data_IF_248393940747
#
_entry.id   IF_248393940747
#
_cell.length_a   1.000
_cell.length_b   1.000
_cell.length_c   1.000
_cell.angle_alpha   90.00
_cell.angle_beta   90.00
_cell.angle_gamma   90.00
#
_symmetry.space_group_name_H-M   'P 1'
#
loop_
_entity.id
_entity.type
_entity.pdbx_description
1 polymer ?
#
# COMPACT_ATOMS: atom_id res chain seq x y z
N UNK A 1 -8.71 -3.76 -3.91
CA UNK A 1 -7.57 -3.10 -3.38
C UNK A 1 -6.50 -3.14 -4.58
N UNK A 2 -5.28 -1.99 -4.50
CA UNK A 2 -4.67 -1.68 -4.87
C UNK A 2 -3.07 -1.60 -4.65
N UNK A 3 -2.06 -1.61 -5.57
CA UNK A 3 -0.92 -1.87 -5.25
C UNK A 3 0.39 -1.41 -6.19
N UNK A 4 1.15 -0.05 -5.79
CA UNK A 4 2.41 0.03 -6.38
C UNK A 4 3.81 0.12 -5.50
N UNK A 5 4.89 0.81 -6.21
CA UNK A 5 6.01 1.05 -4.89
C UNK A 5 6.18 2.16 -5.36
N UNK A 6 6.78 2.55 -4.01
CA UNK A 6 7.22 4.28 -4.39
C UNK A 6 8.54 4.24 -3.76
N UNK A 7 9.40 5.07 -4.12
CA UNK A 7 10.79 5.39 -3.45
C UNK A 7 10.81 6.57 -3.12
N UNK A 8 11.75 6.60 -1.98
CA UNK A 8 12.78 7.77 -1.35
C UNK A 8 13.96 7.71 -1.33
N UNK A 9 14.38 8.95 -1.54
CA UNK A 9 15.74 9.13 -1.66
C UNK A 9 16.27 10.41 -0.64
N UNK A 10 16.81 9.70 0.35
CA UNK A 10 17.83 10.43 1.36
C UNK A 10 18.91 10.29 1.94
N UNK A 11 19.97 11.03 1.77
CA UNK A 11 21.34 10.70 2.18
C UNK A 11 21.88 10.07 1.39
N UNK A 12 21.63 10.22 0.28
CA UNK A 12 22.62 9.55 -0.89
C UNK A 12 21.87 8.07 -1.06
N UNK A 13 20.86 8.04 -0.34
CA UNK A 13 20.21 6.19 -0.34
C UNK A 13 18.91 6.43 -0.83
N UNK A 14 18.31 5.11 -0.67
CA UNK A 14 17.06 4.51 -1.79
C UNK A 14 16.11 3.49 -0.44
N UNK A 15 14.84 4.00 -0.30
CA UNK A 15 14.18 3.08 0.41
C UNK A 15 13.13 3.18 -0.36
N UNK A 16 12.38 2.40 -0.04
CA UNK A 16 11.07 2.03 -1.15
C UNK A 16 9.89 1.28 -0.64
N UNK A 17 8.95 1.52 -0.56
CA UNK A 17 7.96 1.34 0.16
C UNK A 17 6.85 0.80 -0.76
N UNK A 18 5.97 -0.54 -0.82
CA UNK A 18 5.34 -1.81 -1.55
C UNK A 18 3.83 -1.66 -0.17
N UNK A 19 2.75 -0.69 -0.61
CA UNK A 19 1.39 -1.04 0.43
C UNK A 19 0.64 -1.92 -0.62
N UNK A 20 -0.25 -2.58 0.14
CA UNK A 20 -1.79 -3.20 -0.59
C UNK A 20 -2.65 -1.82 0.22
N UNK A 21 -3.54 -1.22 -0.42
CA UNK A 21 -4.35 0.08 0.27
C UNK A 21 -6.41 -0.70 -0.52
N UNK A 22 -7.24 -1.04 0.28
CA UNK A 22 -8.34 -0.59 0.20
C UNK A 22 -8.42 0.62 -0.85
N UNK A 23 -8.89 0.28 -1.85
CA UNK A 23 -9.34 1.34 -2.83
C UNK A 23 -10.40 2.24 -2.62
N UNK A 24 -11.56 1.89 -1.72
CA UNK A 24 -12.36 2.17 -1.27
C UNK A 24 -12.22 3.12 0.00
N UNK A 25 -11.91 2.87 0.82
CA UNK A 25 -11.47 3.25 1.69
C UNK A 25 -10.02 4.24 2.60
N UNK A 26 -9.54 3.45 1.42
CA UNK A 26 -8.14 3.89 1.64
C UNK A 26 -6.73 3.45 2.79
N UNK A 27 -7.64 2.17 3.57
CA UNK A 27 -7.17 1.75 4.95
C UNK A 27 -6.12 0.82 4.02
N UNK A 28 -4.90 0.91 4.64
CA UNK A 28 -3.70 -0.08 4.95
C UNK A 28 -3.42 -1.48 5.06
N UNK A 29 -3.75 -2.45 4.00
CA UNK A 29 -4.06 -3.65 4.75
C UNK A 29 -2.62 -4.11 4.94
N UNK A 30 -1.58 -3.85 3.97
CA UNK A 30 -0.51 -4.25 4.03
C UNK A 30 0.87 -3.41 3.81
N UNK A 31 1.97 -3.30 4.25
CA UNK A 31 3.02 -3.02 3.09
C UNK A 31 4.26 -3.93 3.54
N UNK A 32 5.87 -3.25 2.84
CA UNK A 32 6.84 -3.87 3.31
C UNK A 32 7.69 -2.39 2.83
N UNK A 33 8.75 -2.19 3.31
CA UNK A 33 9.73 -1.83 3.27
C UNK A 33 10.89 -2.05 3.37
N UNK A 34 11.58 -2.02 2.24
CA UNK A 34 13.05 -2.43 1.58
C UNK A 34 13.77 -1.03 0.80
N UNK A 35 15.35 -1.54 0.74
CA UNK A 35 16.02 -1.04 0.73
C UNK A 35 16.62 -1.29 -0.95
N UNK A 36 15.77 -2.33 -1.45
CA UNK A 36 16.18 -2.65 -2.65
C UNK A 36 15.10 -2.90 -3.45
N UNK A 37 13.85 -3.05 -4.54
CA UNK A 37 13.33 -2.80 -4.94
C UNK A 37 12.96 -4.35 -6.11
N UNK A 38 13.35 -5.54 -4.63
CA UNK A 38 13.09 -6.74 -5.23
C UNK A 38 11.87 -7.18 -5.03
N UNK A 39 11.73 -8.35 -5.64
CA UNK A 39 10.05 -9.80 -5.78
C UNK A 39 10.49 -9.63 -4.37
N UNK A 40 11.52 -10.50 -3.84
CA UNK A 40 10.50 -10.74 -2.10
C UNK A 40 10.69 -9.45 -1.50
N UNK A 41 10.32 -8.31 -1.40
CA UNK A 41 9.64 -7.50 -0.80
C UNK A 41 8.04 -7.62 -1.48
N UNK A 42 7.78 -7.54 -2.57
CA UNK A 42 6.11 -7.72 -3.15
C UNK A 42 5.52 -9.00 -2.53
N UNK A 43 6.68 -9.97 -2.40
CA UNK A 43 5.72 -11.60 -2.04
C UNK A 43 5.67 -11.43 -0.51
N UNK A 44 6.62 -10.96 0.31
CA UNK A 44 6.35 -10.82 1.92
C UNK A 44 5.01 -9.76 2.01
N UNK A 45 5.12 -9.04 1.42
CA UNK A 45 3.89 -7.98 1.53
C UNK A 45 2.21 -8.63 1.59
N UNK A 46 2.40 -9.77 0.11
CA UNK A 46 0.80 -10.57 -0.08
C UNK A 46 1.42 -12.05 1.50
N UNK A 47 2.22 -11.70 1.25
CA UNK A 47 2.00 -12.79 2.52
C UNK A 47 1.40 -12.43 3.89
N UNK A 48 2.00 -11.13 4.35
CA UNK A 48 1.37 -10.25 5.43
C UNK A 48 -0.11 -9.91 5.02
N UNK A 49 -0.61 -9.50 4.07
CA UNK A 49 -1.97 -9.17 3.74
C UNK A 49 -2.59 -10.54 3.80
N UNK A 50 -2.46 -11.88 3.45
CA UNK A 50 -3.26 -12.69 3.31
C UNK A 50 -2.88 -13.32 4.66
N UNK A 51 -2.43 -13.20 6.04
CA UNK A 51 -3.11 -13.67 7.25
C UNK A 51 -4.21 -12.81 7.52
N UNK A 52 -5.02 -11.74 6.49
CA UNK A 52 -6.13 -11.16 7.45
C UNK A 52 -6.74 -11.61 6.22
N UNK A 53 -6.43 -11.79 5.18
CA UNK A 53 -7.82 -12.09 4.13
C UNK A 53 -7.91 -13.49 4.01
N UNK A 54 -9.35 -13.60 4.17
CA UNK A 54 -9.72 -15.32 3.68
C UNK A 54 -9.39 -15.74 2.48
N UNK A 55 -9.61 -17.09 2.10
CA UNK A 55 -9.33 -17.98 1.34
C UNK A 55 -10.61 -17.76 0.41
N UNK A 56 -10.25 -17.41 -1.10
CA UNK A 56 -11.74 -18.14 -2.16
C UNK A 56 -12.69 -16.59 -2.20
N UNK A 57 -11.99 -15.67 -2.19
CA UNK A 57 -13.13 -14.63 -1.39
C UNK A 57 -13.52 -13.32 -2.91
N UNK A 58 -12.36 -13.96 -4.21
CA UNK A 58 -12.66 -13.36 -5.12
C UNK A 58 -12.18 -11.71 -5.16
N UNK A 59 -11.60 -11.42 -4.34
CA UNK A 59 -11.09 -9.95 -4.11
C UNK A 59 -10.18 -9.64 -5.43
N UNK A 60 -10.25 -8.46 -5.86
CA UNK A 60 -9.57 -7.85 -6.84
C UNK A 60 -7.97 -7.29 -6.83
N UNK A 61 -6.88 -7.48 -6.90
CA UNK A 61 -6.41 -6.69 -6.61
C UNK A 61 -5.43 -5.94 -7.83
N UNK A 62 -5.77 -4.99 -7.93
CA UNK A 62 -5.10 -4.09 -9.41
C UNK A 62 -3.50 -2.95 -8.73
N UNK A 63 -2.73 -3.32 -9.64
CA UNK A 63 -1.57 -2.85 -10.35
C UNK A 63 -1.46 -2.30 -11.69
N UNK A 64 0.36 -1.57 -11.70
CA UNK A 64 0.04 -1.04 -13.17
C UNK A 64 0.80 -2.52 -13.41
N UNK A 65 1.50 -2.49 -15.01
CA UNK A 65 2.09 -3.71 -15.24
C UNK A 65 3.12 -3.95 -15.20
N UNK A 66 4.35 -3.28 -13.93
CA UNK A 66 5.38 -3.36 -12.94
C UNK A 66 6.00 -4.72 -13.34
N UNK A 67 6.78 -5.48 -13.48
CA UNK A 67 7.83 -6.34 -13.46
C UNK A 67 7.28 -7.66 -12.66
N UNK A 68 7.31 -7.17 -11.46
CA UNK A 68 7.24 -7.65 -10.55
C UNK A 68 5.38 -8.29 -10.45
N UNK A 69 5.06 -7.80 -11.20
CA UNK A 69 3.14 -8.24 -10.98
C UNK A 69 3.01 -8.95 -11.99
N UNK A 70 4.12 -9.14 -13.00
CA UNK A 70 4.52 -9.57 -14.00
C UNK A 70 4.39 -11.66 -13.79
N UNK A 71 5.46 -11.28 -12.57
CA UNK A 71 6.02 -12.70 -12.43
C UNK A 71 5.47 -13.38 -12.45
N UNK A 72 5.70 -15.05 -12.72
CA UNK A 72 4.66 -16.00 -12.09
C UNK A 72 4.57 -16.43 -10.75
N UNK A 73 5.51 -16.10 -10.26
CA UNK A 73 5.24 -16.68 -8.69
C UNK A 73 4.22 -15.42 -7.84
N UNK A 74 4.54 -14.48 -8.09
CA UNK A 74 3.23 -13.05 -7.67
C UNK A 74 2.09 -13.80 -8.45
N UNK A 75 1.75 -13.76 -9.33
CA UNK A 75 0.28 -14.49 -9.82
C UNK A 75 -0.49 -15.63 -9.23
N UNK A 76 1.14 -16.68 -8.80
CA UNK A 76 0.69 -18.18 -8.41
C UNK A 76 0.14 -18.19 -6.80
N UNK A 77 0.98 -16.77 -6.34
CA UNK A 77 0.43 -16.72 -4.69
C UNK A 77 -1.15 -15.83 -4.86
N UNK A 78 -1.40 -14.89 -5.46
CA UNK A 78 -2.53 -14.34 -5.62
C UNK A 78 -3.67 -16.12 -6.21
N UNK A 79 -3.49 -16.35 -7.70
CA UNK A 79 -4.38 -17.62 -7.57
C UNK A 79 -4.50 -18.19 -6.69
N UNK A 80 -3.44 -18.97 -5.80
CA UNK A 80 -3.95 -19.79 -4.77
C UNK A 80 -4.80 -19.31 -3.12
N UNK A 81 -4.41 -17.86 -3.60
CA UNK A 81 -5.63 -17.11 -2.63
C UNK A 81 -6.84 -16.68 -2.85
N UNK A 82 -7.47 -17.30 -4.29
CA UNK A 82 -8.51 -16.60 -5.26
C UNK A 82 -8.36 -15.35 -5.49
N UNK A 83 -7.24 -14.70 -5.31
CA UNK A 83 -7.55 -13.72 -5.37
C UNK A 83 -7.30 -13.12 -6.92
N UNK A 84 -8.12 -12.10 -8.00
CA UNK A 84 -8.19 -12.02 -9.19
C UNK A 84 -7.11 -10.72 -9.25
N UNK A 85 -6.24 -10.83 -10.24
CA UNK A 85 -5.40 -9.82 -10.63
C UNK A 85 -6.07 -9.12 -11.61
N UNK A 86 -5.69 -7.80 -11.53
CA UNK A 86 -5.95 -6.59 -12.55
C UNK A 86 -4.99 -5.62 -12.47
N UNK A 87 -4.44 -5.33 -13.86
CA UNK A 87 -3.50 -4.11 -14.45
C UNK A 87 -3.87 -3.27 -15.00
N UNK A 88 -3.89 -1.95 -14.61
CA UNK A 88 -3.86 -1.00 -15.70
C UNK A 88 -3.23 -1.04 -16.82
N UNK A 89 -4.08 -0.33 -17.92
CA UNK A 89 -3.84 -0.34 -19.18
C UNK A 89 -2.76 0.54 -19.29
N UNK A 90 -1.57 0.18 -20.15
CA UNK A 90 -0.18 0.47 -20.79
C UNK A 90 -0.60 2.08 -20.82
N UNK A 91 0.22 2.69 -20.12
CA UNK A 91 0.43 4.36 -20.00
C UNK A 91 -0.97 5.03 -19.80
N UNK A 92 -1.94 4.49 -18.80
CA UNK A 92 -2.43 5.25 -18.47
C UNK A 92 -2.89 5.48 -16.89
N UNK A 93 -2.47 6.35 -16.37
CA UNK A 93 -2.23 6.65 -14.84
C UNK A 93 -3.55 6.97 -14.25
N UNK A 94 -5.09 7.40 -14.73
CA UNK A 94 -5.98 6.88 -14.21
C UNK A 94 -6.39 6.22 -13.43
N UNK A 95 -6.00 4.52 -14.23
CA UNK A 95 -5.84 3.46 -13.35
C UNK A 95 -5.36 3.41 -11.61
N UNK A 96 -4.66 3.88 -11.58
CA UNK A 96 -3.64 3.94 -10.43
C UNK A 96 -3.91 5.44 -9.42
N UNK A 97 -4.52 6.26 -9.94
CA UNK A 97 -5.10 7.59 -8.93
C UNK A 97 -5.10 7.16 -7.67
N UNK A 98 -5.80 6.55 -6.98
CA UNK A 98 -5.95 6.20 -5.58
C UNK A 98 -4.80 6.06 -4.54
N UNK A 99 -4.07 4.91 -5.32
CA UNK A 99 -2.20 5.07 -4.89
C UNK A 99 -1.67 5.80 -4.89
N UNK A 100 -1.51 6.34 -6.38
CA UNK A 100 -0.38 7.70 -6.43
C UNK A 100 -1.13 8.81 -5.39
N UNK A 101 -2.28 9.33 -4.96
CA UNK A 101 -2.58 10.18 -4.09
C UNK A 101 -2.35 9.80 -2.24
N UNK A 102 -2.07 8.86 -2.36
CA UNK A 102 -1.58 8.10 -1.17
C UNK A 102 -0.60 8.45 -1.19
N UNK A 103 0.40 8.28 -2.10
CA UNK A 103 1.93 8.36 -2.01
C UNK A 103 2.12 10.07 -2.13
N UNK A 104 1.64 10.63 -3.03
CA UNK A 104 1.78 12.24 -2.63
C UNK A 104 1.55 12.43 -1.49
N UNK A 105 0.23 11.85 -1.09
CA UNK A 105 0.17 12.79 0.74
C UNK A 105 0.84 11.92 1.77
N UNK A 106 1.61 10.91 1.56
CA UNK A 106 2.67 10.61 2.61
C UNK A 106 3.92 11.32 2.45
N UNK A 107 3.84 11.71 1.11
CA UNK A 107 5.08 12.63 0.87
C UNK A 107 5.01 13.86 1.17
N UNK A 108 3.71 14.42 0.91
CA UNK A 108 3.91 15.92 1.47
C UNK A 108 3.84 15.94 3.00
N UNK A 109 3.35 15.05 3.68
CA UNK A 109 2.81 15.13 5.32
C UNK A 109 4.14 14.76 6.19
N UNK A 110 4.84 13.69 5.58
CA UNK A 110 5.93 13.36 5.95
C UNK A 110 7.57 13.58 5.49
N UNK A 111 7.22 13.64 4.22
CA UNK A 111 8.96 13.14 3.94
C UNK A 111 9.42 14.94 3.69
N UNK A 112 8.28 16.23 3.17
CA UNK A 112 9.06 17.17 2.74
C UNK A 112 8.67 17.93 4.32
N UNK A 113 7.43 18.11 5.01
CA UNK A 113 7.88 19.00 6.16
C UNK A 113 8.58 18.62 7.32
N UNK A 114 9.81 17.94 7.35
CA UNK A 114 10.41 17.18 8.83
C UNK A 114 11.85 17.07 8.21
N UNK A 115 12.75 17.24 8.94
CA UNK A 115 14.36 16.71 9.01
C UNK A 115 14.32 15.69 9.37
N UNK A 116 14.83 14.95 9.17
CA UNK A 116 15.64 13.43 9.72
C UNK A 116 17.02 13.02 9.62
N UNK A 117 17.85 12.78 10.78
CA UNK A 117 19.07 12.91 10.84
C UNK A 117 19.86 11.34 10.31
N UNK A 118 19.13 10.08 9.90
CA UNK A 118 19.35 9.14 9.26
C UNK A 118 18.31 8.91 8.29
N UNK A 119 18.45 7.43 7.72
CA UNK A 119 17.90 6.56 7.19
C UNK A 119 16.67 6.14 7.75
N UNK A 120 17.55 5.59 9.33
CA UNK A 120 16.21 4.22 10.11
C UNK A 120 15.71 5.36 10.95
N UNK A 121 15.73 7.24 11.52
CA UNK A 121 15.30 7.77 11.77
C UNK A 121 14.41 8.00 10.84
N UNK A 122 13.85 8.23 9.43
CA UNK A 122 13.04 8.30 8.62
C UNK A 122 12.09 7.02 8.15
N UNK A 123 12.81 5.97 8.45
CA UNK A 123 12.65 4.54 8.36
C UNK A 123 11.26 4.87 9.84
N UNK A 124 11.68 4.86 10.95
CA UNK A 124 11.19 4.70 12.11
C UNK A 124 9.86 5.88 11.99
N UNK A 125 9.90 7.00 11.58
CA UNK A 125 8.85 7.98 11.29
C UNK A 125 7.81 7.19 10.09
N UNK A 126 8.43 6.44 9.89
CA UNK A 126 7.83 6.18 8.04
C UNK A 126 6.57 5.13 8.88
N UNK A 127 6.92 4.21 9.37
CA UNK A 127 6.45 3.56 10.31
C UNK A 127 5.31 3.86 11.19
N UNK A 128 5.42 4.94 11.89
CA UNK A 128 4.43 5.74 12.75
C UNK A 128 3.93 6.61 11.87
N UNK A 129 3.96 7.14 11.11
CA UNK A 129 3.07 7.65 10.27
C UNK A 129 1.83 6.36 9.23
N UNK A 130 2.40 5.71 9.06
CA UNK A 130 1.52 4.58 8.44
C UNK A 130 0.43 3.91 9.78
N UNK A 131 1.33 3.80 10.86
CA UNK A 131 0.06 3.62 12.14
C UNK A 131 -0.94 4.40 11.82
N UNK A 132 -0.17 6.55 12.28
CA UNK A 132 -1.47 7.42 12.31
C UNK A 132 -2.31 7.36 11.34
N UNK A 133 -2.02 7.42 10.05
CA UNK A 133 -2.55 7.14 8.65
C UNK A 133 -4.01 6.24 9.15
N UNK A 134 -3.72 5.20 9.46
CA UNK A 134 -5.10 4.22 9.51
C UNK A 134 -5.82 4.23 10.28
N UNK A 135 -4.92 4.27 11.28
CA UNK A 135 -5.90 4.32 12.92
C UNK A 135 -6.45 6.38 13.53
N UNK A 136 -6.03 6.99 13.12
CA UNK A 136 -5.75 8.59 13.91
C UNK A 136 -6.27 9.71 12.72
N UNK A 137 -5.43 9.70 11.42
CA UNK A 137 -5.62 10.31 10.44
C UNK A 137 -6.97 10.72 10.15
N UNK A 138 -7.79 11.67 10.41
CA UNK A 138 -9.65 12.04 9.99
C UNK A 138 -9.38 12.09 8.09
N UNK A 139 -10.38 11.91 7.92
CA UNK A 139 -10.53 11.71 5.90
C UNK A 139 -12.20 12.67 6.29
N UNK A 140 -12.76 13.40 5.73
CA UNK A 140 -14.08 13.73 5.38
C UNK A 140 -14.54 13.15 4.77
N UNK A 141 -14.06 12.36 3.55
CA UNK A 141 -15.19 11.80 2.44
C UNK A 141 -15.49 10.59 3.20
N UNK A 142 -14.93 10.06 4.41
CA UNK A 142 -14.70 8.95 5.47
C UNK A 142 -15.74 9.43 6.68
N UNK A 143 -16.85 10.37 6.47
CA UNK A 143 -17.62 10.43 7.94
C UNK A 143 -16.50 11.43 8.79
N UNK A 144 -15.49 11.72 8.68
CA UNK A 144 -14.77 12.46 9.49
C UNK A 144 -13.37 11.15 10.31
N UNK A 145 -13.42 9.92 10.07
CA UNK A 145 -13.07 8.64 10.64
C UNK A 145 -11.61 8.59 9.88
N UNK A 146 -10.81 8.03 10.62
CA UNK A 146 -9.46 7.45 9.95
C UNK A 146 -10.08 6.02 9.07
N UNK A 147 -9.26 5.67 8.15
CA UNK A 147 -9.85 4.74 7.08
C UNK A 147 -9.84 3.19 8.32
N UNK A 148 -9.44 2.72 8.96
CA UNK A 148 -9.37 1.62 10.13
C UNK A 148 -10.65 1.63 10.71
N UNK A 149 -11.08 3.06 11.29
CA UNK A 149 -12.64 3.22 12.32
C UNK A 149 -14.24 3.09 10.95
N UNK A 150 -13.41 3.83 9.67
CA UNK A 150 -14.88 3.56 8.29
C UNK A 150 -15.01 2.11 8.24
N UNK A 151 -13.20 1.35 8.30
CA UNK A 151 -13.93 -0.10 8.04
C UNK A 151 -14.72 -1.12 8.54
N UNK A 152 -14.21 -0.77 9.97
CA UNK A 152 -14.85 -1.48 10.94
C UNK A 152 -16.45 -0.94 11.08
N UNK A 153 -16.73 -0.06 11.02
CA UNK A 153 -18.57 0.50 11.16
C UNK A 153 -19.05 0.10 9.48
N UNK A 154 -18.17 -0.35 8.74
CA UNK A 154 -18.94 -0.51 7.34
C UNK A 154 -19.35 -2.06 7.62
N UNK A 155 -18.52 -2.82 7.98
CA UNK A 155 -18.10 -3.86 8.99
C UNK A 155 -19.37 -4.76 9.86
N UNK A 156 -19.46 -3.30 10.57
CA UNK A 156 -20.87 -3.81 11.92
C UNK A 156 -22.33 -3.57 10.97
N UNK A 157 -22.58 -2.84 10.20
CA UNK A 157 -23.77 -2.71 9.60
C UNK A 157 -24.10 -3.92 8.16
N UNK A 158 -23.24 -4.45 7.61
CA UNK A 158 -23.32 -5.29 6.92
C UNK A 158 -23.80 -6.85 7.53
#
# INVERSE_FOLDING_TARGET
MGTDVTEFSLFGQKMYLSPILDLHNGYLVSYTISDQPVLGMITFMLEKAFETIPDGTGLLLHSDQGWQYQHKHYQCMLRRKGIRQSMSRKGNCLDNAVIENFFGLLKSELLYLQNFDSLEHFKQELVDYLDYYNNRRIKAKLKGLPPALHRLQALSVA
#
